data_IF_512460794679
#
_entry.id   IF_512460794679
#
_cell.length_a   1.000
_cell.length_b   1.000
_cell.length_c   1.000
_cell.angle_alpha   90.00
_cell.angle_beta   90.00
_cell.angle_gamma   90.00
#
_symmetry.space_group_name_H-M   'P 1'
#
loop_
_entity.id
_entity.type
_entity.pdbx_description
1 polymer ?
#
# COMPACT_ATOMS: atom_id res chain seq x y z
N UNK A 1 12.95 -16.36 -9.67
CA UNK A 1 12.25 -15.20 -9.76
C UNK A 1 12.63 -14.60 -8.64
N UNK A 2 13.28 -13.17 -8.72
CA UNK A 2 13.90 -12.74 -7.29
C UNK A 2 12.89 -11.10 -7.53
N UNK A 3 13.44 -10.75 -6.23
CA UNK A 3 12.51 -9.40 -5.57
C UNK A 3 12.72 -8.56 -6.59
N UNK A 4 13.96 -8.18 -7.01
CA UNK A 4 14.38 -7.42 -7.89
C UNK A 4 13.21 -7.17 -9.18
N UNK A 5 13.31 -8.50 -9.89
CA UNK A 5 12.49 -8.41 -11.00
C UNK A 5 10.99 -8.72 -10.73
N UNK A 6 10.47 -9.05 -9.99
CA UNK A 6 8.92 -8.35 -9.32
C UNK A 6 9.10 -7.14 -8.93
N UNK A 7 9.74 -6.39 -8.48
CA UNK A 7 9.43 -4.67 -8.53
C UNK A 7 9.79 -4.28 -10.18
N UNK A 8 10.55 -4.55 -10.76
CA UNK A 8 10.92 -4.49 -12.07
C UNK A 8 9.62 -4.83 -13.00
N UNK A 9 8.86 -5.61 -12.50
CA UNK A 9 7.61 -6.00 -13.61
C UNK A 9 6.52 -5.28 -13.09
N UNK A 10 6.29 -4.58 -11.85
CA UNK A 10 5.57 -3.84 -11.09
C UNK A 10 5.74 -2.74 -12.04
N UNK A 11 6.87 -2.24 -12.17
CA UNK A 11 6.93 -0.68 -12.63
C UNK A 11 7.81 0.05 -11.35
N UNK A 12 8.20 1.65 -11.89
CA UNK A 12 9.03 2.52 -11.29
C UNK A 12 10.22 1.65 -9.56
N UNK A 13 10.44 0.17 -10.07
CA UNK A 13 11.59 -0.39 -9.42
C UNK A 13 12.31 0.55 -8.85
N UNK A 14 12.64 0.51 -8.20
CA UNK A 14 14.36 0.98 -6.71
C UNK A 14 14.59 0.53 -5.26
N UNK A 15 15.92 -0.16 -5.18
CA UNK A 15 16.49 -0.42 -4.29
C UNK A 15 16.48 0.60 -3.29
N UNK A 16 16.04 -0.43 -2.08
CA UNK A 16 16.05 0.23 -0.48
C UNK A 16 16.50 -0.67 0.11
N UNK A 17 17.59 -0.47 0.40
CA UNK A 17 18.46 -1.18 1.65
C UNK A 17 18.69 -2.57 0.76
N UNK A 18 18.47 -3.42 1.51
CA UNK A 18 18.58 -4.76 0.89
C UNK A 18 17.21 -5.23 0.41
N UNK A 19 15.84 -4.20 0.09
CA UNK A 19 14.85 -4.89 -0.29
C UNK A 19 14.60 -3.90 -2.55
N UNK A 20 13.42 -3.79 -2.14
CA UNK A 20 13.25 -3.16 -3.54
C UNK A 20 11.99 -2.39 -2.88
N UNK A 21 11.13 -1.26 -3.52
CA UNK A 21 10.33 -0.70 -4.10
C UNK A 21 9.49 -0.56 -5.16
N UNK A 22 8.69 -0.73 -5.07
CA UNK A 22 7.84 -0.65 -6.80
C UNK A 22 6.20 -0.28 -7.20
N UNK A 23 5.78 0.17 -7.88
CA UNK A 23 4.24 0.21 -7.83
C UNK A 23 3.48 -0.66 -7.60
N UNK A 24 2.79 -0.32 -6.40
CA UNK A 24 1.32 -1.39 -5.99
C UNK A 24 0.28 -1.39 -7.28
N UNK A 25 0.39 -3.08 -7.38
CA UNK A 25 -0.86 -3.42 -8.63
C UNK A 25 -1.96 -3.39 -7.97
N UNK A 26 -2.52 -3.21 -7.33
CA UNK A 26 -3.94 -2.98 -6.21
C UNK A 26 -4.78 -1.80 -6.65
N UNK A 27 -3.50 -0.62 -6.60
CA UNK A 27 -4.29 0.81 -6.73
C UNK A 27 -3.32 1.51 -7.56
N UNK A 28 -3.90 2.13 -8.15
CA UNK A 28 -3.66 3.33 -9.14
C UNK A 28 -2.45 4.33 -8.58
N UNK A 29 -1.14 3.52 -8.63
CA UNK A 29 0.57 4.43 -7.70
C UNK A 29 1.23 4.80 -8.81
N UNK A 30 1.54 6.69 -8.15
CA UNK A 30 2.04 7.67 -9.34
C UNK A 30 3.82 7.45 -8.51
N UNK A 31 3.67 6.68 -7.03
CA UNK A 31 4.89 6.44 -6.79
C UNK A 31 5.29 5.55 -6.34
N UNK A 32 6.41 5.15 -6.33
CA UNK A 32 6.54 3.45 -5.61
C UNK A 32 6.16 3.44 -4.14
N UNK A 33 4.75 2.84 -3.91
CA UNK A 33 4.34 2.44 -2.23
C UNK A 33 4.39 1.12 -1.95
N UNK A 34 4.58 -0.08 -3.06
CA UNK A 34 4.72 -1.20 -2.35
C UNK A 34 6.17 -1.28 -2.25
N UNK A 35 6.32 -2.60 -0.99
CA UNK A 35 8.22 -2.35 -0.44
C UNK A 35 7.78 -3.90 -0.52
N UNK A 36 9.38 -4.67 -1.04
CA UNK A 36 9.37 -5.76 -1.69
C UNK A 36 10.45 -6.49 -0.59
N UNK A 37 10.90 -7.51 0.07
CA UNK A 37 11.83 -8.10 0.49
C UNK A 37 12.14 -9.33 0.56
N UNK A 38 12.82 -9.71 0.49
CA UNK A 38 13.40 -11.26 0.64
C UNK A 38 14.12 -11.77 1.75
N UNK A 39 13.59 -12.76 2.63
CA UNK A 39 14.03 -13.14 3.62
C UNK A 39 13.77 -14.70 3.82
N UNK A 40 15.16 -15.14 4.19
CA UNK A 40 15.04 -16.57 4.59
C UNK A 40 14.07 -17.35 2.83
N UNK A 41 14.94 -16.70 2.23
CA UNK A 41 14.23 -16.98 0.85
C UNK A 41 12.19 -16.94 0.49
N UNK A 42 11.45 -16.34 1.49
CA UNK A 42 10.28 -16.23 1.36
C UNK A 42 10.14 -13.86 0.85
N UNK A 43 9.54 -14.28 0.30
CA UNK A 43 9.24 -12.94 -0.33
C UNK A 43 7.91 -11.95 0.46
N UNK A 44 8.58 -10.84 1.21
CA UNK A 44 7.74 -10.18 2.30
C UNK A 44 7.65 -9.34 1.51
N UNK A 45 6.02 -8.40 1.50
CA UNK A 45 5.46 -7.21 0.69
C UNK A 45 4.62 -6.49 1.92
N UNK A 46 4.96 -4.92 1.82
CA UNK A 46 4.28 -4.39 2.33
C UNK A 46 3.62 -3.10 1.55
N UNK A 47 2.61 -2.68 1.71
CA UNK A 47 1.75 -1.76 0.52
C UNK A 47 1.74 -0.01 1.90
N UNK A 48 2.18 0.27 1.60
CA UNK A 48 2.42 1.81 2.72
C UNK A 48 0.76 3.05 2.01
N UNK A 49 -0.04 2.48 1.06
CA UNK A 49 -0.84 3.20 1.15
C UNK A 49 -2.13 2.26 1.73
N UNK A 50 -1.89 1.30 2.43
CA UNK A 50 -2.87 1.06 2.93
C UNK A 50 -3.66 -0.55 2.48
N UNK A 51 -3.06 -1.18 1.01
CA UNK A 51 -3.29 -2.00 0.67
C UNK A 51 -3.66 -3.17 1.89
N UNK A 52 -4.72 -4.41 1.58
CA UNK A 52 -4.33 -5.33 2.32
C UNK A 52 -3.84 -6.57 1.59
N UNK A 53 -2.96 -7.21 2.68
CA UNK A 53 -2.24 -8.21 2.25
C UNK A 53 -2.88 -9.23 1.30
N UNK A 54 -3.92 -9.83 1.31
CA UNK A 54 -4.43 -10.62 0.65
C UNK A 54 -4.45 -10.04 -1.25
N UNK A 55 -5.20 -8.16 -1.36
CA UNK A 55 -5.39 -8.64 -2.35
C UNK A 55 -4.48 -8.18 -3.23
N UNK A 56 -2.98 -7.65 -2.06
CA UNK A 56 -1.65 -7.40 -3.00
C UNK A 56 -1.46 -8.84 -3.46
N UNK A 57 -1.33 -9.57 -2.52
CA UNK A 57 -0.63 -11.41 -3.07
C UNK A 57 -1.54 -11.46 -3.99
N UNK A 58 -3.17 -11.97 -4.50
CA UNK A 58 -3.54 -11.85 -5.15
C UNK A 58 -3.78 -11.21 -6.64
N UNK A 59 -2.66 -9.99 -6.81
CA UNK A 59 -2.53 -9.07 -7.54
C UNK A 59 -1.50 -9.78 -8.35
N UNK A 60 -0.16 -9.94 -7.42
CA UNK A 60 1.12 -10.85 -7.44
C UNK A 60 0.82 -11.87 -8.24
N UNK A 61 -0.15 -12.90 -8.00
CA UNK A 61 -0.41 -13.96 -8.34
C UNK A 61 -0.97 -13.78 -9.76
N UNK A 62 -1.79 -13.27 -9.71
CA UNK A 62 -3.04 -13.22 -11.46
C UNK A 62 -1.85 -12.50 -11.88
N UNK A 63 -0.63 -12.08 -11.78
CA UNK A 63 0.66 -11.87 -13.09
C UNK A 63 2.11 -13.02 -12.69
N UNK A 64 1.43 -14.08 -12.12
CA UNK A 64 2.34 -14.85 -12.26
C UNK A 64 4.18 -14.52 -11.46
N UNK A 65 3.64 -13.25 -10.63
CA UNK A 65 4.95 -12.87 -10.31
C UNK A 65 5.49 -13.29 -9.11
N UNK A 66 4.22 -14.72 -8.33
CA UNK A 66 4.80 -15.14 -6.82
C UNK A 66 5.40 -16.66 -7.52
N UNK A 67 6.04 -16.49 -8.77
CA UNK A 67 6.45 -18.12 -9.14
C UNK A 67 8.03 -17.93 -9.15
N UNK A 68 8.47 -19.25 -7.89
CA UNK A 68 9.48 -19.08 -7.60
C UNK A 68 9.52 -18.94 -5.72
N UNK A 69 9.07 -18.37 -5.51
CA UNK A 69 8.41 -18.36 -4.14
C UNK A 69 7.83 -19.76 -3.77
N UNK A 70 7.72 -20.71 -3.11
CA UNK A 70 6.78 -21.60 -3.27
C UNK A 70 6.33 -21.19 -1.40
N UNK A 71 4.87 -21.45 -2.03
CA UNK A 71 3.93 -21.97 -1.30
C UNK A 71 4.92 -22.58 0.13
N UNK A 72 5.67 -22.59 1.29
CA UNK A 72 5.63 -23.06 2.44
C UNK A 72 4.02 -23.56 2.70
N UNK A 73 4.09 -25.16 2.26
CA UNK A 73 2.36 -25.57 2.63
C UNK A 73 1.48 -24.69 3.06
N UNK A 74 0.49 -23.56 2.98
CA UNK A 74 -0.72 -23.44 3.64
C UNK A 74 -1.85 -24.39 3.66
N UNK A 75 -1.77 -25.51 4.70
CA UNK A 75 -3.11 -25.94 4.68
C UNK A 75 -4.38 -24.79 4.54
N UNK A 76 -5.02 -25.13 3.38
CA UNK A 76 -6.28 -24.68 3.53
C UNK A 76 -6.69 -25.35 4.40
N UNK A 77 -7.12 -24.55 5.93
CA UNK A 77 -8.08 -24.68 7.02
C UNK A 77 -8.24 -23.44 6.99
N UNK A 78 -9.56 -22.97 6.29
CA UNK A 78 -10.46 -22.24 7.36
C UNK A 78 -9.90 -21.74 9.06
N UNK A 79 -9.75 -20.22 8.58
CA UNK A 79 -9.53 -19.65 9.60
C UNK A 79 -10.86 -18.74 9.51
N UNK A 80 -12.07 -19.01 10.08
CA UNK A 80 -12.74 -18.09 10.09
C UNK A 80 -12.38 -16.67 10.84
N UNK A 81 -12.27 -15.80 10.48
CA UNK A 81 -11.99 -14.11 10.99
C UNK A 81 -12.57 -13.16 10.21
N UNK A 82 -14.00 -12.56 10.98
CA UNK A 82 -15.14 -11.97 10.12
C UNK A 82 -14.20 -10.56 9.81
N UNK A 83 -14.78 -10.38 8.60
CA UNK A 83 -14.52 -9.34 8.11
C UNK A 83 -14.27 -7.77 9.33
N UNK A 84 -13.09 -7.48 9.82
CA UNK A 84 -13.30 -6.33 10.38
C UNK A 84 -13.13 -5.46 9.00
N UNK A 85 -14.33 -4.50 8.87
CA UNK A 85 -14.49 -3.42 8.09
C UNK A 85 -13.22 -2.29 8.43
N UNK A 86 -12.07 -2.01 7.60
CA UNK A 86 -10.86 -1.60 7.63
C UNK A 86 -11.13 -0.51 7.22
N UNK A 87 -12.10 0.44 8.11
CA UNK A 87 -12.35 1.78 7.62
C UNK A 87 -11.37 2.18 7.54
N UNK A 88 -10.47 2.82 6.43
CA UNK A 88 -9.87 4.18 6.32
C UNK A 88 -10.34 5.13 6.78
N UNK A 89 -9.73 5.48 8.16
CA UNK A 89 -10.08 7.13 8.30
C UNK A 89 -10.20 8.00 6.99
N UNK A 90 -11.15 9.04 7.00
CA UNK A 90 -11.12 9.77 5.94
C UNK A 90 -9.67 11.02 6.37
N UNK A 91 -8.57 10.77 5.72
CA UNK A 91 -7.82 11.85 5.82
C UNK A 91 -8.07 13.43 4.90
N UNK A 92 -9.59 14.00 5.68
CA UNK A 92 -9.64 14.76 4.82
C UNK A 92 -10.39 15.86 5.45
N UNK A 93 -9.59 16.53 6.64
CA UNK A 93 -10.33 18.33 6.81
C UNK A 93 -8.88 18.73 6.17
N UNK A 94 -8.52 18.95 4.92
CA UNK A 94 -8.14 20.38 4.66
C UNK A 94 -9.04 21.58 5.35
N UNK A 95 -8.20 22.06 6.19
CA UNK A 95 -9.23 23.51 7.11
C UNK A 95 -9.39 24.32 5.47
N UNK A 96 -10.13 24.62 5.55
CA UNK A 96 -10.53 26.29 4.43
C UNK A 96 -10.13 27.18 5.09
N UNK A 97 -8.87 27.61 4.45
CA UNK A 97 -8.56 29.37 4.90
C UNK A 97 -9.68 30.06 4.88
N UNK A 98 -9.92 30.48 6.30
CA UNK A 98 -11.09 31.35 6.48
C UNK A 98 -10.10 33.12 6.37
N UNK A 99 -10.56 33.54 5.29
CA UNK A 99 -9.81 34.72 5.14
C UNK A 99 -10.44 36.03 5.70
N UNK A 100 -10.38 36.55 6.73
CA UNK A 100 -10.80 37.83 7.35
C UNK A 100 -11.89 38.68 6.34
N UNK A 101 -13.03 39.17 6.67
CA UNK A 101 -13.55 40.16 6.51
C UNK A 101 -13.88 40.98 7.71
N UNK A 102 -13.10 42.24 7.59
CA UNK A 102 -13.01 43.18 8.43
C UNK A 102 -14.42 44.15 8.54
N UNK A 103 -14.93 44.37 9.78
CA UNK A 103 -16.16 44.85 9.94
C UNK A 103 -15.58 45.55 11.32
N UNK A 104 -15.43 46.82 11.45
CA UNK A 104 -16.33 48.23 11.23
C UNK A 104 -16.82 48.20 12.65
N UNK A 105 -16.43 49.23 13.26
CA UNK A 105 -16.22 50.28 14.81
C UNK A 105 -17.23 51.12 13.69
N UNK A 106 -17.99 51.82 14.24
CA UNK A 106 -18.58 52.61 15.38
C UNK A 106 -19.67 52.87 16.02
N UNK A 107 -19.98 53.27 17.47
CA UNK A 107 -20.65 53.88 17.87
C UNK A 107 -21.93 53.07 19.20
N UNK A 108 -21.45 54.28 20.38
CA UNK A 108 -22.82 54.40 21.37
C UNK A 108 -22.50 54.93 22.70
N UNK A 109 -22.11 55.68 23.21
CA UNK A 109 -21.94 56.54 24.26
C UNK A 109 -22.50 58.19 24.03
#
# INVERSE_FOLDING_TARGET
MNVEQIATALGGARKDGSGWVGLCPVHDDQKPSLKLDEVDGKLLWNCRAGCSQDAVRDALASRGLLNGYARDAAPSVASKRPAVPVGKPPKDASAPSMVDPKLGKPGAT
#
